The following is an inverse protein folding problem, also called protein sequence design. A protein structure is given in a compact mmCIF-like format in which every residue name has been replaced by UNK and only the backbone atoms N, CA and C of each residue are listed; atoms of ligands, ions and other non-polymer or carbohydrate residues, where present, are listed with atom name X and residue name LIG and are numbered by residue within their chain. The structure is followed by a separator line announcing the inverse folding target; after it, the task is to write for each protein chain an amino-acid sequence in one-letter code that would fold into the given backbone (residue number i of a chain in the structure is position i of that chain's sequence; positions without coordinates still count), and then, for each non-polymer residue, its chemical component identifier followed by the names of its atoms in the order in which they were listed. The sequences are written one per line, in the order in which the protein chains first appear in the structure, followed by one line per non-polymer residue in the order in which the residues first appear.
data_IF_249529500161
#
_entry.id   IF_249529500161
#
_cell.length_a   1.000
_cell.length_b   1.000
_cell.length_c   1.000
_cell.angle_alpha   90.00
_cell.angle_beta   90.00
_cell.angle_gamma   90.00
#
_symmetry.space_group_name_H-M   'P 1'
#
loop_
_entity.id
_entity.type
_entity.pdbx_description
1 polymer ?
#
# COMPACT_ATOMS: atom_id res chain seq x y z
N UNK A 1 -0.10 -30.96 -20.58
CA UNK A 1 0.06 -29.91 -19.50
C UNK A 1 1.17 -30.45 -17.88
N UNK A 2 2.37 -30.40 -17.55
CA UNK A 2 3.03 -31.25 -16.70
C UNK A 2 2.26 -30.58 -15.73
N UNK A 3 2.17 -30.91 -14.40
CA UNK A 3 1.63 -30.58 -13.25
C UNK A 3 3.34 -30.69 -12.59
N UNK A 4 3.83 -29.57 -12.16
CA UNK A 4 4.84 -29.30 -10.95
C UNK A 4 4.18 -29.86 -9.71
N UNK A 5 5.31 -30.97 -8.94
CA UNK A 5 4.90 -31.35 -8.03
C UNK A 5 5.69 -30.53 -7.10
N UNK A 6 5.49 -29.22 -6.93
CA UNK A 6 6.67 -28.66 -5.44
C UNK A 6 5.78 -29.27 -4.31
N UNK A 7 6.87 -29.19 -3.05
CA UNK A 7 6.33 -29.34 -1.69
C UNK A 7 6.40 -28.17 -1.37
N UNK A 8 6.77 -27.05 -1.36
CA UNK A 8 6.68 -25.86 -0.55
C UNK A 8 6.91 -24.42 -2.06
N UNK A 9 6.27 -23.29 -1.50
CA UNK A 9 6.16 -22.18 -2.43
C UNK A 9 7.31 -21.46 -1.79
N UNK A 10 7.81 -20.65 -2.20
CA UNK A 10 8.66 -19.62 -2.09
C UNK A 10 7.58 -18.53 -2.53
N UNK A 11 7.77 -17.41 -1.30
CA UNK A 11 7.09 -16.27 -0.94
C UNK A 11 8.10 -15.16 -1.55
N UNK A 12 8.36 -13.93 -3.14
CA UNK A 12 9.36 -13.43 -3.06
C UNK A 12 8.92 -11.97 -2.77
N UNK A 13 8.50 -11.62 -0.95
CA UNK A 13 8.42 -10.56 -0.81
C UNK A 13 10.12 -9.84 0.32
N UNK A 14 9.46 -8.80 0.49
CA UNK A 14 10.52 -7.54 1.03
C UNK A 14 11.40 -8.92 2.09
N UNK A 15 10.73 -9.73 2.58
CA UNK A 15 11.25 -11.14 3.71
C UNK A 15 10.84 -12.25 2.81
N UNK A 16 11.78 -12.94 2.22
CA UNK A 16 11.51 -14.60 1.79
C UNK A 16 11.15 -15.18 3.05
N UNK A 17 10.13 -16.11 2.79
CA UNK A 17 8.86 -16.94 3.43
C UNK A 17 8.83 -18.12 2.71
N UNK A 18 8.93 -18.71 3.73
CA UNK A 18 8.60 -20.92 2.70
C UNK A 18 7.09 -20.61 3.26
N UNK A 19 6.42 -20.96 2.48
CA UNK A 19 4.73 -21.49 2.69
C UNK A 19 4.68 -22.70 2.22
N UNK A 20 4.34 -23.12 3.40
CA UNK A 20 3.50 -25.45 3.13
C UNK A 20 2.67 -25.04 2.22
N UNK A 21 2.49 -25.90 1.49
CA UNK A 21 1.70 -26.11 0.22
C UNK A 21 0.20 -26.05 0.66
N UNK A 22 -0.43 -26.82 1.89
CA UNK A 22 -1.37 -26.93 2.20
C UNK A 22 -2.00 -25.76 2.48
N UNK A 23 -1.65 -24.55 3.01
CA UNK A 23 -1.51 -23.39 3.50
C UNK A 23 -1.88 -22.51 2.11
N UNK A 24 -1.28 -22.71 1.11
CA UNK A 24 -1.31 -22.23 -0.42
C UNK A 24 -2.25 -22.63 -1.21
N UNK A 25 -2.93 -23.78 -0.28
CA UNK A 25 -4.35 -24.29 -1.41
C UNK A 25 -5.19 -23.72 -0.72
N UNK A 26 -5.51 -23.37 0.36
CA UNK A 26 -6.34 -23.16 1.40
C UNK A 26 -6.65 -21.47 0.97
N UNK A 27 -5.24 -21.02 0.78
CA UNK A 27 -5.73 -19.21 0.42
C UNK A 27 -6.42 -19.22 -0.62
N UNK A 28 -7.33 -18.14 -0.19
CA UNK A 28 -7.58 -17.38 -1.58
C UNK A 28 -6.93 -16.43 -1.88
N UNK A 29 -7.07 -16.15 -3.35
CA UNK A 29 -6.46 -14.68 -4.11
C UNK A 29 -7.32 -13.99 -3.32
N UNK A 30 -6.50 -12.25 -3.40
CA UNK A 30 -6.82 -10.99 -2.87
C UNK A 30 -8.36 -10.86 -4.34
N UNK A 31 -9.48 -10.82 -3.42
CA UNK A 31 -10.34 -10.20 -4.11
C UNK A 31 -10.59 -9.23 -4.80
N UNK A 32 -9.90 -7.78 -4.90
CA UNK A 32 -9.58 -7.05 -5.73
C UNK A 32 -8.53 -7.08 -6.94
N UNK A 33 -7.56 -8.27 -6.76
CA UNK A 33 -6.47 -8.26 -7.06
C UNK A 33 -6.66 -8.25 -9.11
N UNK A 34 -7.71 -8.48 -9.18
CA UNK A 34 -8.02 -8.67 -10.79
C UNK A 34 -8.40 -7.23 -11.42
N UNK A 35 -8.89 -6.43 -10.12
CA UNK A 35 -8.89 -4.82 -10.49
C UNK A 35 -7.69 -4.03 -10.04
N UNK A 36 -6.80 -4.32 -9.68
CA UNK A 36 -5.47 -3.51 -9.25
C UNK A 36 -5.06 -3.21 -10.52
N UNK A 37 -4.37 -3.78 -11.78
CA UNK A 37 -4.00 -3.17 -12.54
C UNK A 37 -5.00 -1.91 -13.30
N UNK A 38 -6.28 -2.04 -13.15
CA UNK A 38 -7.15 -1.00 -13.70
C UNK A 38 -7.35 0.20 -12.80
N UNK A 39 -7.12 -0.32 -11.39
CA UNK A 39 -7.04 0.98 -10.35
C UNK A 39 -6.12 1.80 -10.36
N UNK A 40 -4.64 1.20 -10.86
CA UNK A 40 -3.59 1.28 -10.86
C UNK A 40 -3.62 2.37 -12.17
N UNK A 41 -3.99 2.14 -13.60
CA UNK A 41 -4.46 2.83 -14.36
C UNK A 41 -4.95 3.64 -14.51
N UNK A 42 -6.26 4.02 -14.11
CA UNK A 42 -6.55 5.32 -13.86
C UNK A 42 -6.20 6.31 -12.61
N UNK A 43 -5.27 5.63 -11.62
CA UNK A 43 -4.85 6.73 -10.54
C UNK A 43 -3.25 7.37 -11.70
N UNK A 44 -2.93 6.77 -12.26
CA UNK A 44 -1.88 7.09 -13.02
C UNK A 44 -2.27 8.22 -14.32
N UNK A 45 -3.50 8.14 -14.43
CA UNK A 45 -4.22 9.25 -15.50
C UNK A 45 -4.21 10.30 -14.72
N UNK A 46 -4.35 10.84 -14.09
CA UNK A 46 -4.24 11.82 -12.79
C UNK A 46 -2.91 12.67 -13.15
N UNK A 47 -1.68 12.05 -13.54
CA UNK A 47 -1.14 12.86 -14.12
C UNK A 47 -0.14 13.92 -12.78
N UNK A 48 0.23 14.79 -12.84
CA UNK A 48 1.27 15.56 -11.62
C UNK A 48 0.39 15.35 -10.48
N UNK A 49 -0.86 15.94 -10.64
CA UNK A 49 -1.89 16.44 -9.37
C UNK A 49 -1.67 14.47 -8.73
N UNK A 50 -2.29 13.58 -8.82
CA UNK A 50 -1.91 12.03 -8.39
C UNK A 50 -0.10 12.35 -7.77
N UNK A 51 0.27 12.57 -8.34
CA UNK A 51 2.38 12.61 -8.00
C UNK A 51 2.14 13.14 -7.01
N UNK A 52 2.04 14.36 -7.09
CA UNK A 52 2.30 15.65 -5.78
C UNK A 52 1.01 15.40 -4.75
N UNK A 53 0.20 14.30 -4.84
CA UNK A 53 -0.89 14.14 -3.49
C UNK A 53 0.11 12.55 -3.01
N UNK A 54 0.58 11.70 -3.89
CA UNK A 54 1.27 11.02 -3.18
C UNK A 54 2.74 10.58 -2.39
N UNK A 55 3.25 12.24 -3.01
CA UNK A 55 4.18 12.11 -2.38
C UNK A 55 3.60 12.83 -0.55
N UNK A 56 2.84 14.17 -0.87
CA UNK A 56 1.88 14.81 0.13
C UNK A 56 1.65 13.57 1.48
N UNK A 57 1.32 12.71 0.77
CA UNK A 57 0.66 11.03 1.60
C UNK A 57 2.30 10.86 2.36
N UNK A 58 3.12 10.49 1.34
CA UNK A 58 4.10 9.83 1.95
C UNK A 58 4.95 10.81 4.02
N UNK A 59 5.07 12.06 3.06
CA UNK A 59 5.50 12.86 3.92
C UNK A 59 4.49 13.25 5.11
N UNK A 60 2.83 13.38 5.34
CA UNK A 60 2.17 13.15 6.38
C UNK A 60 2.11 12.00 7.50
N UNK A 61 1.91 10.83 6.61
CA UNK A 61 1.55 9.24 6.94
C UNK A 61 2.85 8.78 7.68
N UNK A 62 4.13 8.92 6.55
CA UNK A 62 5.85 8.56 7.28
C UNK A 62 6.66 9.36 7.70
N UNK A 63 5.99 10.85 7.45
CA UNK A 63 7.12 11.81 8.10
C UNK A 63 8.35 11.73 7.26
N UNK A 64 8.44 11.13 5.81
CA UNK A 64 9.50 11.40 4.59
C UNK A 64 9.22 11.58 3.72
N UNK A 65 10.25 12.77 3.70
CA UNK A 65 10.05 13.73 2.27
C UNK A 65 10.85 12.89 0.82
N UNK A 66 10.13 12.87 -0.49
CA UNK A 66 10.21 11.60 -1.21
C UNK A 66 10.66 12.26 -2.84
N UNK A 67 11.20 12.59 -3.45
CA UNK A 67 11.60 12.63 -4.71
C UNK A 67 10.83 12.27 -5.63
N UNK A 68 10.16 11.00 -5.23
CA UNK A 68 9.64 10.24 -6.49
C UNK A 68 8.60 9.37 -5.71
N UNK A 69 6.96 9.20 -6.19
CA UNK A 69 6.34 8.20 -5.69
C UNK A 69 5.20 7.63 -6.67
N UNK A 70 4.91 6.04 -6.77
CA UNK A 70 4.72 5.25 -7.92
C UNK A 70 3.70 4.55 -6.91
N UNK A 71 2.93 4.16 -7.12
CA UNK A 71 1.35 2.94 -6.77
C UNK A 71 2.31 1.99 -7.67
N UNK A 72 1.98 0.48 -6.73
CA UNK A 72 3.02 -0.36 -7.21
C UNK A 72 1.99 -1.58 -7.08
N UNK A 73 1.14 -1.55 -6.11
CA UNK A 73 -0.06 -2.63 -5.76
C UNK A 73 -0.78 -1.89 -4.77
N UNK A 74 -2.15 -2.58 -5.06
CA UNK A 74 -3.33 -2.38 -4.60
C UNK A 74 -4.03 -4.11 -4.02
N UNK A 75 -4.72 -3.91 -2.78
CA UNK A 75 -5.01 -4.97 -2.75
C UNK A 75 -6.23 -4.33 -1.60
N UNK A 76 -7.42 -5.92 -0.76
CA UNK A 76 -8.47 -5.50 -0.16
C UNK A 76 -7.85 -4.95 0.82
N UNK A 77 -6.68 -4.88 1.66
CA UNK A 77 -5.88 -4.33 2.67
C UNK A 77 -5.51 -3.09 2.93
N UNK A 78 -4.76 -2.30 1.09
CA UNK A 78 -4.24 -1.10 1.21
C UNK A 78 -3.60 -1.35 -0.29
N UNK A 79 -2.20 -0.42 -0.07
CA UNK A 79 -1.60 -0.30 -1.53
C UNK A 79 -0.06 -0.05 -1.13
N UNK A 80 0.48 -0.36 -1.69
CA UNK A 80 2.47 -0.03 -2.20
C UNK A 80 2.34 1.25 -3.03
N UNK A 81 3.54 1.93 -2.17
CA UNK A 81 4.23 2.99 -2.80
C UNK A 81 5.50 2.58 -3.25
N UNK A 82 5.87 2.25 -4.41
CA UNK A 82 7.60 2.66 -4.50
C UNK A 82 7.90 4.00 -4.34
N UNK A 83 8.99 4.44 -3.63
CA UNK A 83 9.35 5.43 -3.14
C UNK A 83 10.99 5.65 -3.34
N UNK A 84 11.16 7.17 -4.01
CA UNK A 84 13.09 7.18 -4.05
C UNK A 84 12.67 8.46 -2.89
N UNK A 85 13.89 7.94 -2.42
CA UNK A 85 14.35 9.31 -1.07
C UNK A 85 15.69 9.72 -1.06
N UNK A 86 16.64 10.48 -1.42
CA UNK A 86 17.92 10.71 -1.67
C UNK A 86 18.30 9.53 -2.59
N UNK A 87 19.31 8.40 -2.05
CA UNK A 87 19.89 7.43 -2.67
C UNK A 87 19.30 6.41 -2.58
N UNK A 88 18.00 6.17 -1.49
CA UNK A 88 17.33 4.80 -1.18
C UNK A 88 15.91 4.83 -2.42
N UNK A 89 15.48 3.79 -2.83
CA UNK A 89 14.29 3.43 -2.96
C UNK A 89 13.87 2.07 -2.14
N UNK A 90 12.58 2.62 -1.74
CA UNK A 90 12.13 1.87 -0.82
C UNK A 90 10.30 1.39 -1.33
N UNK A 91 10.05 0.95 -0.84
CA UNK A 91 8.68 0.41 -0.60
C UNK A 91 7.89 0.73 0.44
N UNK A 92 6.97 1.51 0.32
CA UNK A 92 6.14 1.68 1.71
C UNK A 92 4.30 1.30 1.32
N UNK A 93 4.07 0.56 2.87
CA UNK A 93 2.85 0.08 2.54
C UNK A 93 1.57 1.18 3.30
N UNK A 94 0.28 1.51 2.65
CA UNK A 94 -0.74 2.29 3.63
C UNK A 94 -1.68 1.26 3.69
N UNK A 95 -2.21 1.33 4.68
CA UNK A 95 -3.12 0.74 4.89
C UNK A 95 -4.58 1.01 4.72
N UNK A 96 -5.85 0.43 4.45
CA UNK A 96 -6.74 1.55 3.72
C UNK A 96 -8.13 1.13 5.57
N UNK A 97 -8.54 2.06 6.04
CA UNK A 97 -9.39 2.51 6.86
C UNK A 97 -10.21 1.01 7.43
N UNK A 98 -11.04 0.59 5.92
CA UNK A 98 -11.29 -0.77 6.46
C UNK A 98 -11.33 -1.63 4.92
N UNK A 99 -11.16 -2.72 5.43
CA UNK A 99 -11.31 -3.96 4.09
C UNK A 99 -12.26 -3.79 2.88
N UNK A 100 -11.38 -3.45 2.20
CA UNK A 100 -12.33 -2.82 0.40
C UNK A 100 -12.51 -4.36 -0.21
N UNK A 101 -14.12 -4.38 -0.32
CA UNK A 101 -15.07 -5.67 -1.15
C UNK A 101 -15.14 -5.15 -2.25
N UNK A 102 -14.72 -4.31 -3.29
CA UNK A 102 -14.78 -3.57 -4.53
C UNK A 102 -13.97 -2.60 -4.96
N UNK A 103 -13.69 -3.06 -6.05
CA UNK A 103 -13.11 -2.03 -7.28
C UNK A 103 -12.98 -0.24 -6.41
N UNK A 104 -14.33 -0.48 -6.61
CA UNK A 104 -15.28 1.06 -6.08
C UNK A 104 -14.81 1.41 -4.82
N UNK A 105 -14.85 0.36 -3.64
CA UNK A 105 -14.63 0.74 -2.41
C UNK A 105 -12.53 0.89 -2.51
N UNK A 106 -11.84 0.38 -2.90
CA UNK A 106 -10.62 0.28 -2.80
C UNK A 106 -9.96 1.70 -3.07
N UNK A 107 -10.86 2.12 -4.69
CA UNK A 107 -10.37 3.27 -5.48
C UNK A 107 -11.08 4.19 -4.53
N UNK A 108 -11.99 4.26 -3.98
CA UNK A 108 -12.72 5.23 -2.92
C UNK A 108 -11.57 5.80 -2.03
N UNK A 109 -11.30 4.57 -1.31
CA UNK A 109 -10.60 4.31 -0.28
C UNK A 109 -9.10 5.30 -0.12
N UNK A 110 -8.56 4.73 -1.29
CA UNK A 110 -7.35 5.86 -1.68
C UNK A 110 -7.40 6.88 -2.36
N UNK A 111 -8.13 7.73 -3.13
CA UNK A 111 -8.92 8.43 -3.31
C UNK A 111 -9.00 9.57 -2.09
N UNK A 112 -9.58 9.36 -1.04
CA UNK A 112 -9.59 9.45 0.63
C UNK A 112 -8.67 10.36 1.29
N UNK A 113 -7.49 8.90 1.05
CA UNK A 113 -6.31 9.17 1.13
C UNK A 113 -5.34 10.27 0.55
N UNK A 114 -5.48 10.22 -0.15
CA UNK A 114 -4.44 10.93 -0.78
C UNK A 114 -4.75 12.37 -1.16
N UNK A 115 -6.04 12.54 -1.34
CA UNK A 115 -6.79 14.12 -1.06
C UNK A 115 -7.77 14.20 -0.21
N UNK A 116 -7.14 13.85 1.04
CA UNK A 116 -7.82 14.36 2.53
C UNK A 116 -8.99 15.53 2.24
N UNK A 117 -10.03 15.69 2.44
CA UNK A 117 -11.15 16.77 2.74
C UNK A 117 -10.86 17.40 4.10
N UNK A 118 -10.57 18.58 4.00
CA UNK A 118 -9.92 19.17 5.28
C UNK A 118 -11.20 18.85 6.26
N UNK A 119 -10.96 17.92 7.20
CA UNK A 119 -11.80 18.04 8.33
C UNK A 119 -10.68 17.33 9.21
N UNK A 120 -10.26 18.20 9.85
CA UNK A 120 -9.60 18.11 10.88
C UNK A 120 -9.76 17.37 12.34
N UNK A 121 -9.50 15.87 11.93
CA UNK A 121 -9.42 15.18 13.29
C UNK A 121 -7.41 15.34 13.80
N UNK A 122 -7.47 15.80 14.72
CA UNK A 122 -5.82 16.13 15.04
C UNK A 122 -5.41 14.74 15.49
N UNK A 123 -4.85 14.06 15.14
CA UNK A 123 -4.36 12.94 16.03
C UNK A 123 -3.33 13.05 16.93
N UNK A 124 -3.81 12.43 18.02
CA UNK A 124 -3.20 12.51 19.31
C UNK A 124 -1.51 12.32 19.13
N UNK A 125 -0.86 13.47 19.56
CA UNK A 125 1.22 13.07 19.79
C UNK A 125 0.79 12.31 20.81
N UNK A 126 1.63 11.07 21.15
CA UNK A 126 1.67 10.95 22.40
C UNK A 126 2.87 11.67 22.71
N UNK A 127 2.71 12.54 23.81
CA UNK A 127 3.69 13.24 24.47
C UNK A 127 4.48 12.21 24.83
N UNK A 128 5.63 12.20 24.32
CA UNK A 128 6.95 11.60 25.22
C UNK A 128 7.21 12.44 26.31
N UNK A 129 7.09 11.70 27.76
CA UNK A 129 7.12 11.91 28.53
C UNK A 129 9.05 11.83 29.12
N UNK A 130 9.21 13.16 28.69
CA UNK A 130 11.10 13.49 29.72
C UNK A 130 10.22 13.11 31.34
N UNK A 131 11.01 12.33 31.68
CA UNK A 131 11.48 12.53 33.28
C UNK A 131 13.07 12.76 33.32
N UNK A 132 13.47 13.68 33.92
CA UNK A 132 14.90 14.23 34.53
C UNK A 132 14.74 15.11 35.84
N UNK A 133 14.72 14.33 36.92
CA UNK A 133 15.46 14.87 38.09
C UNK A 133 14.91 13.45 39.28
#
# INVERSE_FOLDING_TARGET
MEKLSSKRLFLFLPFATFVELNDFQKAQPDAIAHSAPKIISRLKAGGDKTIQALKSLCWRVKSIQVEEAILIGVDTLGFDLRVCSGKQVQNLRFAFIAKANSEYSAERQLHDLIFPRIHHKPQKRQEAHSKES
#
